data_IF_866016241025
#
_entry.id   IF_866016241025
#
_cell.length_a   1.000
_cell.length_b   1.000
_cell.length_c   1.000
_cell.angle_alpha   90.00
_cell.angle_beta   90.00
_cell.angle_gamma   90.00
#
_symmetry.space_group_name_H-M   'P 1'
#
loop_
_entity.id
_entity.type
_entity.pdbx_description
1 polymer ?
#
# COMPACT_ATOMS: atom_id res chain seq x y z
N UNK A 1 2.83 20.95 2.10
CA UNK A 1 2.73 21.14 3.94
C UNK A 1 3.59 20.64 4.18
N UNK A 2 4.40 20.59 5.04
CA UNK A 2 5.37 19.92 5.60
C UNK A 2 4.97 18.56 6.52
N UNK A 3 5.27 16.83 5.62
CA UNK A 3 5.26 16.13 6.12
C UNK A 3 6.29 15.91 7.49
N UNK A 4 5.70 15.36 8.50
CA UNK A 4 6.54 14.95 9.68
C UNK A 4 6.89 13.25 9.66
N UNK A 5 8.23 13.11 9.43
CA UNK A 5 8.75 11.64 9.42
C UNK A 5 8.98 11.19 10.71
N UNK A 6 8.21 10.23 11.46
CA UNK A 6 8.74 9.73 12.61
C UNK A 6 9.63 8.17 12.06
N UNK A 7 10.31 7.89 13.05
CA UNK A 7 11.00 6.47 12.88
C UNK A 7 10.67 5.42 13.98
N UNK A 8 9.79 4.08 13.59
CA UNK A 8 9.33 3.13 15.02
C UNK A 8 10.45 2.51 14.97
N UNK A 9 11.15 1.65 15.97
CA UNK A 9 11.74 0.88 16.01
C UNK A 9 10.87 -0.58 16.21
N UNK A 10 11.05 -1.56 15.53
CA UNK A 10 10.20 -2.72 15.67
C UNK A 10 11.16 -4.09 15.63
N UNK A 11 11.20 -5.14 16.47
CA UNK A 11 11.70 -6.18 16.35
C UNK A 11 13.34 -6.34 15.06
N UNK A 12 14.22 -4.89 15.85
CA UNK A 12 15.29 -4.28 15.14
C UNK A 12 14.98 -4.18 14.07
N UNK A 13 13.82 -3.47 13.29
CA UNK A 13 14.10 -2.72 11.86
C UNK A 13 13.46 -1.64 12.38
N UNK A 14 14.02 -0.51 12.08
CA UNK A 14 13.43 0.79 11.24
C UNK A 14 12.77 1.01 10.37
N UNK A 15 11.59 1.41 10.89
CA UNK A 15 10.02 1.79 10.13
C UNK A 15 10.12 3.43 10.19
N UNK A 16 9.73 3.41 8.76
CA UNK A 16 9.02 5.30 8.68
C UNK A 16 7.61 5.05 9.12
N UNK A 17 7.36 6.51 9.67
CA UNK A 17 5.77 6.79 9.87
C UNK A 17 5.86 8.39 9.12
N UNK A 18 4.94 8.65 8.06
CA UNK A 18 4.49 9.61 7.25
C UNK A 18 3.40 9.97 8.36
N UNK A 19 3.50 10.98 9.64
CA UNK A 19 2.47 11.92 10.05
C UNK A 19 1.58 13.23 8.98
N UNK A 20 0.51 13.07 8.22
CA UNK A 20 -0.42 13.70 7.83
C UNK A 20 -1.12 14.51 8.79
N UNK A 21 -1.96 15.07 8.85
CA UNK A 21 -2.42 16.58 9.39
C UNK A 21 -4.18 15.68 10.57
N UNK A 22 -4.36 14.49 9.39
CA UNK A 22 -5.72 13.38 9.69
C UNK A 22 -5.03 11.94 9.86
N UNK A 23 -3.71 11.91 9.33
CA UNK A 23 -4.02 10.34 9.80
C UNK A 23 -2.15 10.02 9.54
N UNK A 24 -1.52 9.07 10.07
CA UNK A 24 -0.70 8.58 10.04
C UNK A 24 -0.47 7.14 9.15
N UNK A 25 0.64 7.62 8.32
CA UNK A 25 0.94 6.04 7.59
C UNK A 25 1.92 5.39 7.73
N UNK A 26 1.95 3.97 8.06
CA UNK A 26 3.47 2.95 8.05
C UNK A 26 3.78 2.89 6.90
N UNK A 27 5.44 2.76 6.57
CA UNK A 27 5.82 2.47 5.41
C UNK A 27 6.08 0.95 4.90
N UNK A 28 5.18 -0.07 4.24
CA UNK A 28 5.46 -1.37 3.88
C UNK A 28 6.75 -1.56 3.42
N UNK A 29 7.36 -0.37 2.58
CA UNK A 29 8.79 -1.26 1.90
C UNK A 29 9.59 -1.16 2.98
N UNK A 30 9.86 -0.40 4.28
CA UNK A 30 10.41 -0.52 5.22
C UNK A 30 10.02 -1.80 5.79
N UNK A 31 9.04 -2.38 6.02
CA UNK A 31 8.62 -3.75 6.72
C UNK A 31 8.81 -4.53 5.60
N UNK A 32 8.48 -4.51 4.45
CA UNK A 32 9.23 -5.85 3.10
C UNK A 32 11.02 -5.76 3.07
N UNK A 33 11.60 -4.51 3.15
CA UNK A 33 13.05 -4.83 3.61
C UNK A 33 13.25 -5.27 4.42
N UNK A 34 12.68 -5.46 5.91
CA UNK A 34 13.62 -5.80 6.77
C UNK A 34 12.93 -7.46 6.86
N UNK A 35 12.22 -7.74 6.17
CA UNK A 35 11.98 -9.13 5.74
C UNK A 35 12.53 -10.10 4.70
N UNK A 36 12.83 -9.48 3.52
CA UNK A 36 13.47 -10.45 2.44
C UNK A 36 14.65 -9.44 1.93
N UNK A 37 15.19 -8.66 2.69
CA UNK A 37 15.98 -7.37 2.34
C UNK A 37 15.66 -6.77 1.03
N UNK A 38 16.58 -5.74 0.64
CA UNK A 38 16.09 -4.28 0.28
C UNK A 38 15.81 -4.41 -1.72
N UNK A 39 16.59 -6.02 -1.94
CA UNK A 39 16.40 -6.47 -3.55
C UNK A 39 14.86 -6.65 -4.06
N UNK A 40 14.18 -7.47 -3.04
CA UNK A 40 13.00 -8.13 -2.83
C UNK A 40 11.85 -7.35 -2.43
N UNK A 41 11.75 -6.34 -1.64
CA UNK A 41 10.84 -5.34 -0.89
C UNK A 41 10.04 -4.93 -2.13
N UNK A 42 10.58 -4.46 -3.31
CA UNK A 42 9.26 -4.25 -4.19
C UNK A 42 8.77 -5.75 -5.26
N UNK A 43 8.84 -6.72 -4.94
CA UNK A 43 8.16 -8.11 -5.42
C UNK A 43 7.37 -8.55 -3.93
N UNK A 44 7.95 -8.19 -3.10
CA UNK A 44 7.02 -8.44 -1.53
C UNK A 44 6.12 -7.28 -1.93
N UNK A 45 5.89 -6.63 -2.20
CA UNK A 45 4.70 -5.56 -2.38
C UNK A 45 3.77 -5.56 -2.93
N UNK A 46 4.42 -6.21 -4.57
CA UNK A 46 4.11 -6.21 -5.64
C UNK A 46 2.70 -7.65 -5.35
N UNK A 47 3.32 -8.73 -4.32
CA UNK A 47 2.48 -10.23 -4.26
C UNK A 47 1.84 -10.05 -3.16
N UNK A 48 2.32 -8.93 -2.18
CA UNK A 48 1.11 -8.78 -1.04
C UNK A 48 -0.12 -7.60 -1.87
N UNK A 49 -0.10 -7.33 -3.05
CA UNK A 49 -1.12 -6.07 -3.22
C UNK A 49 -2.41 -7.15 -4.51
N UNK A 50 -1.58 -7.91 -5.03
CA UNK A 50 -2.50 -8.95 -5.82
C UNK A 50 -3.34 -9.48 -5.10
N UNK A 51 -2.35 -9.89 -3.80
CA UNK A 51 -3.02 -11.02 -3.16
C UNK A 51 -5.02 -10.92 -3.19
N UNK A 52 -5.97 -11.87 -3.35
CA UNK A 52 -7.54 -11.14 -3.24
C UNK A 52 -7.33 -11.02 -1.56
N UNK A 53 -6.71 -11.76 -0.77
CA UNK A 53 -7.20 -10.86 0.66
C UNK A 53 -6.38 -10.10 1.25
N UNK A 54 -5.50 -9.31 0.59
CA UNK A 54 -5.56 -7.76 0.82
C UNK A 54 -5.98 -7.27 0.03
N UNK A 55 -6.70 -7.79 -1.48
CA UNK A 55 -7.40 -6.79 -1.91
C UNK A 55 -9.13 -6.55 -1.22
N UNK A 56 -9.55 -7.58 -0.40
CA UNK A 56 -10.84 -7.27 0.16
C UNK A 56 -10.63 -6.58 1.46
N UNK A 57 -9.29 -7.01 2.03
CA UNK A 57 -8.95 -5.88 2.69
C UNK A 57 -9.19 -4.68 2.82
N UNK A 58 -7.91 -3.97 2.05
CA UNK A 58 -8.26 -2.76 1.16
C UNK A 58 -9.23 -2.02 1.08
N UNK A 59 -10.01 -3.20 0.42
CA UNK A 59 -11.19 -2.59 -0.41
C UNK A 59 -12.11 -2.18 0.54
N UNK A 60 -12.60 -2.89 1.63
CA UNK A 60 -13.53 -3.20 3.01
C UNK A 60 -13.29 -1.64 3.82
N UNK A 61 -12.15 -1.61 3.66
CA UNK A 61 -11.99 -0.35 4.48
C UNK A 61 -11.77 0.98 4.02
N UNK A 62 -11.54 1.16 2.53
CA UNK A 62 -11.68 2.07 1.47
C UNK A 62 -13.47 2.09 1.31
N UNK A 63 -14.16 1.28 1.07
CA UNK A 63 -15.70 1.62 1.11
C UNK A 63 -16.29 1.79 2.36
N UNK A 64 -15.20 1.83 3.54
CA UNK A 64 -15.85 2.42 4.89
C UNK A 64 -15.56 3.42 5.08
N UNK A 65 -14.29 4.21 4.88
CA UNK A 65 -13.40 5.58 5.28
C UNK A 65 -13.71 6.43 3.83
N UNK A 66 -13.94 5.91 2.69
CA UNK A 66 -13.69 6.87 1.20
C UNK A 66 -14.69 6.95 0.84
N UNK A 67 -15.53 8.22 0.68
CA UNK A 67 -16.54 8.41 -0.25
C UNK A 67 -16.41 8.05 -1.64
N UNK A 68 -15.57 8.54 -2.23
CA UNK A 68 -14.86 8.77 -3.54
C UNK A 68 -14.32 7.53 -4.13
N UNK A 69 -13.86 6.64 -3.47
CA UNK A 69 -14.13 5.05 -3.58
C UNK A 69 -14.62 4.17 -4.77
N UNK A 70 -14.07 3.97 -5.93
CA UNK A 70 -14.78 3.58 -7.08
C UNK A 70 -15.24 2.43 -7.29
N UNK A 71 -15.92 1.85 -6.49
CA UNK A 71 -16.17 0.24 -6.22
C UNK A 71 -16.66 -0.50 -7.69
N UNK A 72 -16.85 -0.08 -8.48
CA UNK A 72 -16.99 -0.99 -9.55
C UNK A 72 -15.06 -1.80 -10.19
N UNK A 73 -14.88 -0.39 -9.85
CA UNK A 73 -12.44 -0.55 -10.07
C UNK A 73 -11.91 -1.48 -9.22
N UNK A 74 -13.22 -1.76 -7.97
CA UNK A 74 -12.52 -2.35 -7.16
C UNK A 74 -12.82 -4.31 -7.16
N UNK A 75 -13.97 -4.16 -7.53
CA UNK A 75 -14.70 -5.40 -7.80
C UNK A 75 -14.26 -6.27 -9.10
N UNK A 76 -13.51 -5.25 -10.40
CA UNK A 76 -12.58 -5.30 -11.48
C UNK A 76 -11.46 -6.40 -11.08
N UNK A 77 -10.81 -5.95 -10.15
CA UNK A 77 -9.95 -6.11 -9.28
C UNK A 77 -9.61 -7.32 -8.49
N UNK A 78 -10.78 -7.34 -7.48
CA UNK A 78 -11.12 -8.38 -7.08
C UNK A 78 -11.75 -9.81 -7.59
N UNK A 79 -12.36 -9.62 -8.85
CA UNK A 79 -12.45 -10.78 -10.15
C UNK A 79 -11.13 -11.14 -10.01
N UNK A 80 -10.04 -10.04 -10.65
CA UNK A 80 -9.30 -10.97 -11.78
C UNK A 80 -7.95 -11.41 -10.30
N UNK A 81 -8.11 -10.95 -9.23
CA UNK A 81 -7.44 -11.46 -7.96
C UNK A 81 -7.14 -12.72 -7.73
N UNK A 82 -6.17 -13.59 -7.57
CA UNK A 82 -5.45 -14.94 -7.87
C UNK A 82 -5.46 -15.65 -8.88
N UNK A 83 -5.76 -15.13 -10.19
CA UNK A 83 -5.00 -15.34 -11.28
C UNK A 83 -3.44 -15.36 -11.99
N UNK A 84 -2.45 -16.28 -11.78
CA UNK A 84 -1.50 -16.04 -12.20
C UNK A 84 -1.20 -14.91 -13.09
N UNK A 85 -2.07 -14.45 -14.14
CA UNK A 85 -1.51 -13.70 -15.18
C UNK A 85 -1.66 -12.15 -14.52
N UNK A 86 -2.59 -12.00 -13.15
CA UNK A 86 -3.22 -10.78 -12.47
C UNK A 86 -1.91 -10.25 -11.94
N UNK A 87 -1.57 -8.51 -12.89
CA UNK A 87 -0.85 -8.12 -12.02
C UNK A 87 -1.40 -6.65 -11.36
N UNK A 88 -1.04 -6.10 -10.45
CA UNK A 88 -1.65 -4.98 -10.08
C UNK A 88 -0.63 -3.99 -9.05
N UNK A 89 0.20 -2.69 -9.12
CA UNK A 89 0.88 -2.57 -8.48
C UNK A 89 0.07 -1.22 -7.27
N UNK A 90 0.56 -0.63 -6.23
CA UNK A 90 0.28 0.04 -5.55
C UNK A 90 -0.23 1.29 -6.22
N UNK A 91 0.63 1.93 -6.71
CA UNK A 91 0.17 3.23 -7.76
C UNK A 91 -1.41 2.69 -8.99
N UNK A 92 -1.41 2.34 -9.32
CA UNK A 92 -2.27 1.73 -10.51
C UNK A 92 -3.74 1.07 -9.65
N UNK A 93 -3.30 0.54 -8.31
CA UNK A 93 -4.45 0.51 -7.24
C UNK A 93 -4.91 1.63 -6.65
N UNK A 94 -3.95 2.99 -6.59
CA UNK A 94 -4.59 4.38 -6.08
C UNK A 94 -5.02 5.14 -7.12
N UNK A 95 -4.32 5.11 -8.58
CA UNK A 95 -5.19 5.70 -9.61
C UNK A 95 -6.68 5.41 -9.85
N UNK A 96 -7.05 3.78 -9.76
CA UNK A 96 -8.31 3.34 -10.61
C UNK A 96 -8.88 3.41 -9.69
N UNK A 97 -8.91 3.22 -8.30
CA UNK A 97 -9.80 3.06 -7.47
C UNK A 97 -10.15 4.24 -6.56
N UNK A 98 -9.26 5.22 -6.45
CA UNK A 98 -9.34 6.23 -5.66
C UNK A 98 -8.79 6.26 -4.54
N UNK A 99 -8.07 5.83 -3.83
CA UNK A 99 -7.83 4.79 -2.79
C UNK A 99 -7.14 5.91 -1.98
N UNK A 100 -7.56 6.09 -0.68
CA UNK A 100 -7.05 6.80 0.08
C UNK A 100 -5.79 6.55 1.37
N UNK A 101 -6.28 5.36 1.67
CA UNK A 101 -5.35 4.19 2.70
C UNK A 101 -3.97 3.56 2.26
N UNK A 102 -3.75 3.96 1.47
CA UNK A 102 -2.65 3.82 0.80
C UNK A 102 -1.83 5.32 -0.34
N UNK A 103 -0.36 5.26 -0.19
CA UNK A 103 0.38 6.30 -0.81
C UNK A 103 1.60 5.38 -1.57
N UNK A 104 1.37 6.15 -2.47
CA UNK A 104 2.90 5.92 -3.23
C UNK A 104 3.64 7.28 -3.27
N UNK A 105 5.03 7.16 -3.05
CA UNK A 105 6.29 7.90 -3.61
C UNK A 105 6.79 7.58 -4.63
N UNK A 106 7.50 8.49 -5.07
CA UNK A 106 8.15 7.91 -6.24
C UNK A 106 9.53 8.24 -5.85
N UNK A 107 10.52 7.82 -6.02
CA UNK A 107 11.90 8.88 -5.96
C UNK A 107 13.28 8.29 -5.64
N UNK A 108 14.30 8.51 -5.18
CA UNK A 108 15.59 7.79 -4.82
C UNK A 108 15.50 6.91 -3.73
N UNK A 109 14.38 7.40 -3.25
CA UNK A 109 14.01 6.53 -1.72
C UNK A 109 12.74 6.24 -1.42
N UNK A 110 12.24 6.16 -2.69
CA UNK A 110 10.79 5.89 -3.11
C UNK A 110 10.03 4.59 -2.35
N UNK A 111 8.90 4.44 -1.77
CA UNK A 111 8.10 3.57 -0.81
C UNK A 111 6.82 3.79 -0.95
N UNK A 112 6.02 2.90 -0.69
CA UNK A 112 4.52 2.45 -0.67
C UNK A 112 4.04 2.60 0.78
N UNK A 113 3.49 3.25 1.42
CA UNK A 113 3.13 3.83 2.83
C UNK A 113 1.71 2.90 2.79
N UNK A 114 1.10 2.83 3.94
CA UNK A 114 -0.53 2.38 4.23
C UNK A 114 -0.89 2.46 5.28
#
# INVERSE_FOLDING_TARGET
MSNKTKVLQVQSASISVISNENDDFICITDIAKAKEGDSRAADVIKNWIRSRTTLEFLGTWEQMNNPDFKVVEFDHFKMQAGLPSFVLSPGQWIEKTNALGLSVKSGRYGGTYK
#
